data_IF_841151039745
#
_entry.id   IF_841151039745
#
_cell.length_a   1.000
_cell.length_b   1.000
_cell.length_c   1.000
_cell.angle_alpha   90.00
_cell.angle_beta   90.00
_cell.angle_gamma   90.00
#
_symmetry.space_group_name_H-M   'P 1'
#
loop_
_entity.id
_entity.type
_entity.pdbx_description
1 polymer ?
#
# COMPACT_ATOMS: atom_id res chain seq x y z
N UNK A 1 16.94 19.60 4.27
CA UNK A 1 16.13 19.00 4.00
C UNK A 1 15.47 17.40 3.91
N UNK A 2 15.17 16.71 4.74
CA UNK A 2 14.87 15.27 4.51
C UNK A 2 13.22 14.88 3.70
N UNK A 3 13.69 14.41 2.61
CA UNK A 3 12.71 14.18 1.81
C UNK A 3 11.42 12.95 2.37
N UNK A 4 10.49 13.07 2.42
CA UNK A 4 9.90 11.95 3.23
C UNK A 4 8.85 11.57 1.72
N UNK A 5 8.45 10.33 2.13
CA UNK A 5 7.78 9.46 1.32
C UNK A 5 5.94 9.25 1.84
N UNK A 6 5.37 9.97 1.31
CA UNK A 6 3.58 10.02 1.18
C UNK A 6 2.88 8.76 1.71
N UNK A 7 2.60 8.63 2.77
CA UNK A 7 1.66 7.67 2.98
C UNK A 7 0.40 7.27 2.24
N UNK A 8 0.12 8.21 1.29
CA UNK A 8 -1.01 8.00 0.45
C UNK A 8 -2.20 8.69 1.21
N UNK A 9 -1.96 9.60 2.35
CA UNK A 9 -3.15 9.93 2.92
C UNK A 9 -2.25 11.19 3.39
N UNK A 10 -3.31 12.26 2.93
CA UNK A 10 -2.81 13.84 3.53
C UNK A 10 -3.01 13.57 4.64
N UNK A 11 -4.06 13.56 5.24
CA UNK A 11 -4.27 14.04 6.97
C UNK A 11 -2.97 12.76 7.72
N UNK A 12 -3.03 11.83 7.16
CA UNK A 12 -1.71 10.70 8.13
C UNK A 12 -0.68 11.60 7.72
N UNK A 13 -0.36 12.00 6.74
CA UNK A 13 1.17 12.53 6.02
C UNK A 13 1.56 14.04 6.84
N UNK A 14 0.36 14.66 7.39
CA UNK A 14 0.02 16.21 8.41
C UNK A 14 0.60 15.46 9.32
N UNK A 15 -0.50 14.84 10.09
CA UNK A 15 0.15 14.20 11.33
C UNK A 15 1.33 13.79 12.23
N UNK A 16 2.43 13.13 10.49
CA UNK A 16 3.15 12.49 10.75
C UNK A 16 4.52 13.00 10.27
N UNK A 17 4.32 15.23 10.18
CA UNK A 17 5.31 15.77 9.65
C UNK A 17 5.49 15.76 8.11
N UNK A 18 4.82 15.56 7.65
CA UNK A 18 5.08 15.22 6.23
C UNK A 18 4.89 13.63 5.22
N UNK A 19 4.63 12.91 6.24
CA UNK A 19 5.05 11.37 5.68
C UNK A 19 6.23 10.60 6.38
N UNK A 20 6.16 9.51 6.10
CA UNK A 20 6.96 8.73 6.89
C UNK A 20 8.74 8.40 5.88
N UNK A 21 9.29 8.90 6.98
CA UNK A 21 11.10 8.65 6.75
C UNK A 21 11.60 7.24 5.74
N UNK A 22 11.79 8.18 4.60
CA UNK A 22 12.94 7.19 3.83
C UNK A 22 13.62 5.98 4.02
N UNK A 23 13.78 4.53 4.37
CA UNK A 23 14.27 3.55 4.58
C UNK A 23 14.02 3.31 5.92
N UNK A 24 12.74 3.79 6.34
CA UNK A 24 12.47 3.49 7.69
C UNK A 24 12.04 2.38 7.97
N UNK A 25 11.61 1.68 8.96
CA UNK A 25 10.86 0.43 9.19
C UNK A 25 9.43 0.90 9.68
N UNK A 26 8.32 0.92 9.68
CA UNK A 26 6.65 1.48 9.60
C UNK A 26 6.07 0.03 10.73
N UNK A 27 5.75 0.42 11.92
CA UNK A 27 5.22 -0.61 12.53
C UNK A 27 3.37 0.32 12.55
N UNK A 28 2.92 -0.93 11.82
CA UNK A 28 1.12 -0.60 11.99
C UNK A 28 0.61 -1.66 12.66
N UNK A 29 0.26 -1.12 13.95
CA UNK A 29 -0.38 -1.99 15.12
C UNK A 29 -2.07 -1.81 15.14
N UNK A 30 -2.81 -2.52 15.90
CA UNK A 30 -4.47 -1.86 16.50
C UNK A 30 -5.13 -3.61 16.03
N UNK A 31 -6.64 -2.79 17.03
CA UNK A 31 -7.34 -4.21 16.89
C UNK A 31 -7.91 -4.92 15.74
N UNK A 32 -8.46 -5.68 15.50
CA UNK A 32 -9.58 -6.21 14.14
C UNK A 32 -10.72 -5.21 13.66
N UNK A 33 -10.43 -5.33 12.28
CA UNK A 33 -11.31 -3.99 11.81
C UNK A 33 -11.00 -2.89 11.89
N UNK A 34 -9.72 -2.25 12.32
CA UNK A 34 -9.60 -0.39 12.38
C UNK A 34 -8.45 -0.12 11.39
N UNK A 35 -8.74 -1.23 10.22
CA UNK A 35 -8.16 -0.48 8.57
C UNK A 35 -6.52 -0.72 8.33
N UNK A 36 -5.77 -1.66 9.49
CA UNK A 36 -4.58 -1.69 8.56
C UNK A 36 -3.97 -2.57 7.28
N UNK A 37 -4.83 -2.91 7.17
CA UNK A 37 -5.25 -3.86 5.99
C UNK A 37 -5.29 -3.13 4.34
N UNK A 38 -5.83 -1.75 5.19
CA UNK A 38 -7.11 -0.93 4.30
C UNK A 38 -5.23 0.12 3.84
N UNK A 39 -4.63 0.33 5.04
CA UNK A 39 -3.91 1.55 5.42
C UNK A 39 -2.18 0.90 4.30
N UNK A 40 -2.45 0.01 4.58
CA UNK A 40 -0.71 -0.72 4.03
C UNK A 40 -1.29 -1.46 2.18
N UNK A 41 -2.48 -1.40 1.94
CA UNK A 41 -2.68 -1.70 0.48
C UNK A 41 -2.31 -0.29 -0.17
N UNK A 42 -3.16 0.89 0.57
CA UNK A 42 -3.65 2.29 0.02
C UNK A 42 -2.13 2.13 -0.54
N UNK A 43 -1.40 2.57 0.86
CA UNK A 43 0.63 2.95 0.59
C UNK A 43 1.19 2.40 -0.49
N UNK A 44 1.39 0.94 -0.35
CA UNK A 44 1.73 0.38 -2.14
C UNK A 44 0.65 0.66 -3.35
N UNK A 45 -0.06 0.69 -3.27
CA UNK A 45 -1.33 1.42 -4.43
C UNK A 45 -0.39 2.64 -4.94
N UNK A 46 -0.38 3.84 -3.91
CA UNK A 46 -0.61 4.92 -4.05
C UNK A 46 0.87 5.16 -4.80
N UNK A 47 1.70 4.56 -3.92
CA UNK A 47 3.27 4.56 -4.33
C UNK A 47 3.40 4.29 -5.86
N UNK A 48 2.64 3.01 -6.45
CA UNK A 48 2.90 2.27 -7.65
C UNK A 48 1.91 3.80 -8.59
N UNK A 49 0.56 3.55 -8.57
CA UNK A 49 -0.25 4.76 -9.22
C UNK A 49 0.41 6.51 -9.32
N UNK A 50 0.43 7.04 -8.64
CA UNK A 50 1.16 8.47 -8.65
C UNK A 50 2.35 8.84 -8.36
N UNK A 51 3.37 7.80 -8.08
CA UNK A 51 4.99 7.88 -7.76
C UNK A 51 5.54 7.35 -8.56
N UNK A 52 4.93 6.15 -9.10
CA UNK A 52 5.60 5.46 -9.96
C UNK A 52 6.53 4.39 -9.11
N UNK A 53 6.56 4.16 -8.02
CA UNK A 53 7.21 3.66 -6.81
C UNK A 53 6.70 1.70 -7.28
N UNK A 54 7.56 0.89 -7.68
CA UNK A 54 7.27 -0.44 -7.84
C UNK A 54 7.68 -0.80 -6.19
N UNK A 55 6.57 -1.60 -5.47
CA UNK A 55 6.44 -2.25 -4.25
C UNK A 55 5.86 -3.45 -4.30
N UNK A 56 6.67 -4.53 -3.30
CA UNK A 56 6.06 -5.70 -3.05
C UNK A 56 4.67 -5.98 -1.88
N UNK A 57 3.97 -6.04 -2.15
CA UNK A 57 2.67 -6.18 -0.75
C UNK A 57 2.94 -8.22 -0.41
N UNK A 58 3.18 -8.42 0.53
CA UNK A 58 3.24 -9.86 1.47
C UNK A 58 2.00 -9.79 2.40
N UNK A 59 1.45 -11.22 2.02
CA UNK A 59 0.40 -11.11 2.71
C UNK A 59 0.36 -12.43 3.46
N UNK A 60 0.13 -12.93 4.41
CA UNK A 60 -0.17 -14.35 4.90
C UNK A 60 -1.69 -14.75 5.33
N UNK A 61 -1.99 -14.27 5.38
CA UNK A 61 -4.25 -14.00 5.96
C UNK A 61 -5.06 -14.70 4.94
N UNK A 62 -5.11 -14.11 3.89
CA UNK A 62 -5.50 -14.35 2.52
C UNK A 62 -4.59 -14.11 1.15
N UNK A 63 -5.59 -15.35 0.43
CA UNK A 63 -5.54 -15.37 -0.85
C UNK A 63 -5.02 -13.86 -1.79
N UNK A 64 -4.53 -13.85 -2.72
CA UNK A 64 -4.33 -12.93 -3.71
C UNK A 64 -5.42 -12.60 -4.13
N UNK A 65 -6.39 -13.01 -4.81
CA UNK A 65 -7.37 -12.92 -5.44
C UNK A 65 -8.78 -12.54 -4.21
N UNK A 66 -8.61 -13.00 -3.36
CA UNK A 66 -9.68 -12.39 -1.86
C UNK A 66 -9.03 -10.78 -1.78
N UNK A 67 -8.21 -11.07 -1.20
CA UNK A 67 -7.14 -9.10 -1.27
C UNK A 67 -7.72 -8.63 -2.09
N UNK A 68 -7.38 -8.53 -3.65
CA UNK A 68 -7.90 -7.90 -4.69
C UNK A 68 -9.37 -7.76 -4.58
N UNK A 69 -10.20 -8.40 -4.28
CA UNK A 69 -11.33 -8.03 -4.86
C UNK A 69 -11.93 -7.29 -2.92
N UNK A 70 -11.31 -7.17 -2.31
CA UNK A 70 -11.82 -7.00 -1.25
C UNK A 70 -11.39 -5.36 -1.10
N UNK A 71 -10.16 -5.09 -1.85
CA UNK A 71 -9.80 -3.72 -1.96
C UNK A 71 -10.62 -2.70 -3.08
N UNK A 72 -11.04 -3.41 -4.14
CA UNK A 72 -11.91 -3.06 -5.13
C UNK A 72 -12.97 -1.79 -4.13
N UNK A 73 -13.38 -2.96 -3.42
CA UNK A 73 -14.73 -1.72 -2.55
C UNK A 73 -13.93 -0.84 -1.83
N UNK A 74 -13.04 -0.09 -1.61
CA UNK A 74 -12.12 0.93 -1.40
C UNK A 74 -11.25 1.93 -2.25
N UNK A 75 -11.84 1.46 -4.11
CA UNK A 75 -11.41 1.89 -5.24
C UNK A 75 -9.63 1.99 -5.41
N UNK A 76 -9.10 0.99 -4.67
CA UNK A 76 -8.06 0.30 -5.01
C UNK A 76 -7.75 -0.92 -5.70
N UNK A 77 -7.58 -0.62 -6.87
CA UNK A 77 -7.74 -1.59 -8.08
C UNK A 77 -6.07 -2.40 -8.97
N UNK A 78 -5.67 -3.53 -8.04
CA UNK A 78 -4.54 -3.70 -8.12
C UNK A 78 -4.11 -4.77 -9.73
N UNK A 79 -5.61 -4.98 -10.02
CA UNK A 79 -5.34 -6.10 -11.56
C UNK A 79 -4.20 -5.55 -12.51
N UNK A 80 -4.28 -3.78 -12.90
CA UNK A 80 -3.61 -3.24 -13.60
C UNK A 80 -2.18 -3.35 -12.93
N UNK A 81 -1.88 -3.19 -11.86
CA UNK A 81 -0.80 -3.01 -11.27
C UNK A 81 0.25 -4.45 -10.66
N UNK A 82 -0.36 -5.45 -11.15
CA UNK A 82 0.69 -6.62 -10.72
C UNK A 82 1.32 -7.03 -12.30
N UNK A 83 2.68 -7.27 -12.04
CA UNK A 83 3.69 -7.90 -13.10
C UNK A 83 2.86 -8.92 -13.90
N UNK A 84 2.65 -8.87 -14.97
CA UNK A 84 2.17 -10.63 -15.42
C UNK A 84 3.23 -11.09 -15.50
N UNK A 85 2.72 -12.24 -14.63
CA UNK A 85 4.00 -13.83 -14.87
C UNK A 85 4.08 -13.63 -16.52
N UNK A 86 5.69 -13.45 -16.45
CA UNK A 86 5.79 -14.07 -17.85
C UNK A 86 5.18 -15.15 -18.24
N UNK A 87 4.86 -15.73 -18.79
CA UNK A 87 3.70 -17.06 -19.61
C UNK A 87 5.37 -17.39 -20.66
N UNK A 88 5.98 -18.13 -19.49
CA UNK A 88 7.45 -19.24 -19.85
C UNK A 88 6.77 -20.06 -20.61
N UNK A 89 6.88 -20.24 -22.02
CA UNK A 89 6.45 -21.24 -22.92
C UNK A 89 6.42 -22.84 -22.30
#
# INVERSE_FOLDING_TARGET
MSQRVSSGNSELDKLNGGGFIPGSLILLTGGPGVGKTILSARFIYEGATKYGDPGVYACFAETKKTFIRNMQNFDVNFETLTLKKCSNS
#
